data_IF_233322144809
#
_entry.id   IF_233322144809
#
_cell.length_a   1.000
_cell.length_b   1.000
_cell.length_c   1.000
_cell.angle_alpha   90.00
_cell.angle_beta   90.00
_cell.angle_gamma   90.00
#
_symmetry.space_group_name_H-M   'P 1'
#
loop_
_entity.id
_entity.type
_entity.pdbx_description
1 polymer ?
#
# COMPACT_ATOMS: atom_id res chain seq x y z
N UNK A 1 -55.22 16.86 28.18
CA UNK A 1 -54.97 16.60 26.69
C UNK A 1 -53.89 17.41 25.63
N UNK A 2 -54.11 18.82 26.78
CA UNK A 2 -53.54 20.25 25.96
C UNK A 2 -51.86 20.57 26.15
N UNK A 3 -51.46 19.69 27.04
CA UNK A 3 -50.26 19.99 27.08
C UNK A 3 -49.22 18.97 26.40
N UNK A 4 -49.80 17.98 26.24
CA UNK A 4 -48.95 16.60 24.78
C UNK A 4 -48.55 16.67 23.77
N UNK A 5 -49.02 17.60 23.45
CA UNK A 5 -49.62 18.28 21.80
C UNK A 5 -48.54 19.13 21.89
N UNK A 6 -48.35 20.36 22.76
CA UNK A 6 -46.83 21.53 23.17
C UNK A 6 -45.58 20.79 23.26
N UNK A 7 -45.62 19.49 23.64
CA UNK A 7 -44.20 19.10 23.79
C UNK A 7 -44.23 18.25 22.40
N UNK A 8 -44.91 17.40 21.46
CA UNK A 8 -45.05 17.00 20.22
C UNK A 8 -44.63 18.23 19.22
N UNK A 9 -44.90 19.54 19.49
CA UNK A 9 -44.67 20.49 18.38
C UNK A 9 -43.22 21.15 18.61
N UNK A 10 -42.60 21.04 19.86
CA UNK A 10 -41.42 21.73 20.40
C UNK A 10 -40.17 20.78 20.57
N UNK A 11 -40.96 19.08 20.40
CA UNK A 11 -39.72 18.35 19.82
C UNK A 11 -39.28 18.50 17.92
N UNK A 12 -40.74 18.71 17.37
CA UNK A 12 -40.61 18.43 15.73
C UNK A 12 -40.20 19.81 15.47
N UNK A 13 -39.94 20.87 16.11
CA UNK A 13 -39.07 22.49 15.84
C UNK A 13 -37.58 22.13 16.01
N UNK A 14 -37.39 21.37 16.82
CA UNK A 14 -35.61 21.30 17.34
C UNK A 14 -35.49 20.18 16.40
N UNK A 15 -35.97 19.33 16.14
CA UNK A 15 -35.57 18.57 14.73
C UNK A 15 -35.15 18.47 13.56
N UNK A 16 -36.31 19.53 13.33
CA UNK A 16 -36.17 21.14 12.39
C UNK A 16 -35.03 21.48 12.17
N UNK A 17 -34.49 21.93 13.15
CA UNK A 17 -33.45 23.06 13.48
C UNK A 17 -32.26 21.96 13.17
N UNK A 18 -32.28 20.84 13.99
CA UNK A 18 -30.74 20.23 13.75
C UNK A 18 -30.95 19.35 12.14
N UNK A 19 -31.48 19.01 11.73
CA UNK A 19 -31.55 19.11 9.98
C UNK A 19 -31.40 20.00 9.07
N UNK A 20 -31.23 21.31 9.78
CA UNK A 20 -31.01 22.61 8.88
C UNK A 20 -29.67 22.65 9.34
N UNK A 21 -28.92 22.49 10.30
CA UNK A 21 -27.59 22.88 10.32
C UNK A 21 -26.71 21.78 10.14
N UNK A 22 -27.21 20.54 9.99
CA UNK A 22 -26.33 18.96 9.81
C UNK A 22 -26.31 19.71 8.30
N UNK A 23 -27.61 20.13 7.38
CA UNK A 23 -27.01 20.54 5.64
C UNK A 23 -26.10 21.27 5.50
N UNK A 24 -26.20 22.27 6.61
CA UNK A 24 -25.74 23.35 6.48
C UNK A 24 -24.04 23.10 5.98
N UNK A 25 -23.67 22.41 7.02
CA UNK A 25 -22.27 21.93 7.56
C UNK A 25 -21.67 20.78 6.27
N UNK A 26 -22.40 20.27 6.42
CA UNK A 26 -22.25 19.50 4.78
C UNK A 26 -21.91 19.88 3.73
N UNK A 27 -22.68 21.15 3.31
CA UNK A 27 -22.27 21.85 2.04
C UNK A 27 -21.15 22.93 2.68
N UNK A 28 -20.70 23.11 3.35
CA UNK A 28 -19.14 23.65 4.05
C UNK A 28 -18.11 22.92 3.59
N UNK A 29 -18.26 21.43 4.17
CA UNK A 29 -17.09 20.61 3.56
C UNK A 29 -17.42 20.19 2.04
N UNK A 30 -18.34 20.31 1.42
CA UNK A 30 -17.92 19.98 -0.11
C UNK A 30 -17.45 21.67 -0.26
N UNK A 31 -17.86 22.58 -0.59
CA UNK A 31 -16.91 23.47 -1.00
C UNK A 31 -15.48 23.30 -0.47
N UNK A 32 -15.21 23.80 1.06
CA UNK A 32 -13.46 22.86 1.08
C UNK A 32 -12.45 22.64 0.45
N UNK A 33 -13.71 21.33 -0.07
CA UNK A 33 -12.45 20.05 -1.02
C UNK A 33 -12.69 20.62 -2.40
N UNK A 34 -12.99 21.22 -2.70
CA UNK A 34 -12.91 22.14 -4.05
C UNK A 34 -11.45 22.63 -4.35
N UNK A 35 -10.53 22.15 -4.66
CA UNK A 35 -9.01 22.43 -5.16
C UNK A 35 -8.88 23.44 -6.21
N UNK A 36 -8.35 24.42 -6.13
CA UNK A 36 -8.31 25.12 -7.24
C UNK A 36 -7.56 24.99 -8.26
N UNK A 37 -8.14 25.10 -9.81
CA UNK A 37 -7.43 24.65 -11.30
C UNK A 37 -6.10 24.98 -11.53
N UNK A 38 -5.47 25.94 -10.25
CA UNK A 38 -4.26 26.49 -11.11
C UNK A 38 -2.82 25.30 -10.66
N UNK A 39 -2.95 24.59 -9.55
CA UNK A 39 -1.79 23.52 -9.64
C UNK A 39 -1.63 22.87 -10.07
N UNK A 40 -2.23 22.10 -11.68
CA UNK A 40 -2.24 21.44 -12.52
C UNK A 40 -1.06 22.14 -13.85
N UNK A 41 -0.86 22.94 -13.53
CA UNK A 41 0.25 24.05 -14.60
C UNK A 41 2.22 23.74 -14.07
N UNK A 42 1.92 23.10 -12.73
CA UNK A 42 3.25 23.46 -12.61
C UNK A 42 4.13 21.86 -12.49
N UNK A 43 3.34 20.80 -12.73
CA UNK A 43 3.94 19.25 -12.98
C UNK A 43 4.22 19.28 -14.43
N UNK A 44 3.44 19.96 -15.34
CA UNK A 44 3.64 19.68 -16.79
C UNK A 44 5.38 20.15 -17.10
N UNK A 45 5.53 21.18 -16.72
CA UNK A 45 6.80 22.21 -16.83
C UNK A 45 8.46 21.14 -16.31
N UNK A 46 7.82 20.55 -15.33
CA UNK A 46 9.28 19.39 -14.27
C UNK A 46 9.45 18.17 -15.56
N UNK A 47 8.21 17.52 -15.64
CA UNK A 47 8.25 16.83 -17.02
C UNK A 47 9.14 16.92 -18.81
N UNK A 48 8.80 18.18 -18.90
CA UNK A 48 9.60 19.14 -19.69
C UNK A 48 11.14 19.05 -19.49
N UNK A 49 11.63 19.50 -18.63
CA UNK A 49 13.51 19.69 -17.98
C UNK A 49 13.46 18.25 -17.74
N UNK A 50 13.51 17.15 -17.85
CA UNK A 50 13.71 16.00 -17.80
C UNK A 50 14.05 15.21 -18.91
N UNK A 51 13.59 15.66 -20.22
CA UNK A 51 13.43 15.27 -21.41
C UNK A 51 14.79 15.57 -22.09
N UNK A 52 15.55 16.88 -21.81
CA UNK A 52 16.33 17.80 -22.41
C UNK A 52 17.76 17.49 -22.18
N UNK A 53 18.20 16.34 -22.15
CA UNK A 53 19.44 16.46 -21.42
C UNK A 53 19.86 15.20 -21.92
N UNK A 54 19.42 14.52 -23.05
CA UNK A 54 20.44 14.21 -24.09
C UNK A 54 20.14 14.18 -25.92
N UNK A 55 21.17 15.37 -25.93
CA UNK A 55 21.52 15.19 -27.53
C UNK A 55 22.85 15.73 -27.99
N UNK A 56 23.48 15.83 -28.27
CA UNK A 56 25.10 16.45 -28.53
C UNK A 56 24.97 16.95 -29.52
N UNK A 57 25.51 17.98 -30.07
CA UNK A 57 26.21 18.87 -31.12
C UNK A 57 26.50 17.85 -32.41
N UNK A 58 26.05 18.12 -33.81
CA UNK A 58 26.57 17.02 -35.18
C UNK A 58 25.08 18.24 -35.76
N UNK A 59 26.04 19.67 -36.55
CA UNK A 59 25.54 20.12 -37.62
C UNK A 59 25.31 19.37 -39.18
N UNK A 60 24.05 19.48 -39.83
CA UNK A 60 23.47 19.18 -41.32
C UNK A 60 23.93 20.55 -42.33
N UNK A 61 24.74 20.16 -43.16
CA UNK A 61 24.82 21.09 -44.37
C UNK A 61 24.87 20.07 -45.59
N UNK A 62 23.56 20.20 -46.26
CA UNK A 62 23.62 19.26 -47.52
C UNK A 62 23.75 19.90 -48.69
N UNK A 63 23.95 19.62 -49.62
CA UNK A 63 24.47 18.19 -50.45
C UNK A 63 25.61 18.40 -51.35
N UNK A 64 25.85 17.00 -52.27
CA UNK A 64 26.70 16.79 -53.51
C UNK A 64 26.46 15.69 -53.89
N UNK A 65 26.31 15.31 -55.18
CA UNK A 65 26.46 13.29 -55.18
C UNK A 65 27.48 13.54 -56.08
N UNK A 66 28.03 12.09 -55.95
CA UNK A 66 29.10 11.10 -57.18
C UNK A 66 29.61 9.80 -56.50
N UNK A 67 28.88 8.39 -57.19
CA UNK A 67 29.83 7.44 -57.44
C UNK A 67 30.88 6.61 -56.62
N UNK A 68 30.18 5.73 -56.65
CA UNK A 68 31.03 3.53 -56.61
C UNK A 68 32.26 3.75 -55.73
N UNK A 69 31.86 2.34 -55.35
CA UNK A 69 33.18 1.51 -55.12
C UNK A 69 33.56 0.79 -53.74
N UNK A 70 33.08 -0.52 -53.80
CA UNK A 70 33.51 -1.46 -53.08
C UNK A 70 33.89 -2.11 -51.65
N UNK A 71 33.71 -2.93 -50.92
CA UNK A 71 34.42 -3.86 -50.04
C UNK A 71 34.67 -3.69 -48.37
N UNK A 72 34.18 -4.03 -47.35
CA UNK A 72 34.23 -4.97 -46.36
C UNK A 72 35.67 -4.22 -45.34
N UNK A 73 35.21 -3.95 -43.94
CA UNK A 73 35.89 -4.83 -42.86
C UNK A 73 35.01 -4.48 -41.42
N UNK A 74 34.67 -5.70 -40.79
CA UNK A 74 34.76 -5.89 -39.36
C UNK A 74 35.22 -4.89 -38.79
N UNK A 75 34.65 -4.38 -37.58
CA UNK A 75 35.61 -3.99 -36.32
C UNK A 75 34.45 -4.46 -35.32
N UNK A 76 34.93 -4.96 -34.31
CA UNK A 76 33.95 -5.44 -32.99
C UNK A 76 34.33 -4.19 -32.06
N UNK A 77 32.65 -3.64 -31.42
CA UNK A 77 32.99 -2.72 -30.51
C UNK A 77 32.38 -3.13 -29.11
N UNK A 78 33.11 -3.98 -28.37
CA UNK A 78 32.83 -4.52 -26.98
C UNK A 78 32.83 -2.49 -26.32
N UNK A 79 30.84 -2.65 -26.40
CA UNK A 79 30.32 -1.86 -25.77
C UNK A 79 29.84 -2.62 -24.28
N UNK A 80 30.76 -2.07 -23.15
CA UNK A 80 30.38 -2.44 -22.26
C UNK A 80 28.97 -2.43 -21.44
N UNK A 81 27.80 -3.10 -21.90
CA UNK A 81 26.64 -2.37 -20.99
C UNK A 81 26.81 -2.91 -19.52
N UNK A 82 27.24 -1.81 -18.86
CA UNK A 82 26.80 -1.86 -17.25
C UNK A 82 25.69 -2.40 -17.40
N UNK A 83 25.29 -4.35 -16.58
CA UNK A 83 24.21 -4.58 -16.12
C UNK A 83 23.29 -3.92 -15.75
N UNK A 84 22.29 -3.34 -15.68
CA UNK A 84 20.99 -2.41 -15.54
C UNK A 84 19.91 -3.43 -14.77
N UNK A 85 20.47 -4.50 -15.31
CA UNK A 85 19.51 -5.42 -14.85
C UNK A 85 19.87 -6.91 -13.79
N UNK A 86 21.11 -5.89 -12.66
CA UNK A 86 21.95 -6.05 -11.74
C UNK A 86 20.45 -6.65 -9.80
N UNK A 87 19.83 -7.73 -10.22
CA UNK A 87 18.90 -7.79 -8.58
C UNK A 87 20.06 -7.58 -7.69
N UNK A 88 19.80 -6.77 -6.84
CA UNK A 88 20.59 -6.36 -5.51
C UNK A 88 19.98 -7.12 -4.37
N UNK A 89 18.65 -7.18 -4.10
CA UNK A 89 18.59 -8.77 -3.11
C UNK A 89 17.35 -9.41 -3.49
N UNK A 90 17.17 -10.53 -2.91
CA UNK A 90 15.26 -11.50 -3.21
C UNK A 90 15.35 -12.11 -1.98
N UNK A 91 13.99 -11.60 -1.86
CA UNK A 91 13.15 -12.42 -0.35
C UNK A 91 11.76 -13.60 -0.73
N UNK A 92 11.78 -14.37 -0.75
CA UNK A 92 10.58 -15.43 -0.77
C UNK A 92 10.06 -15.07 -2.14
N UNK A 93 10.99 -14.79 -3.67
CA UNK A 93 10.52 -14.76 -4.89
C UNK A 93 10.74 -12.88 -5.67
N UNK A 94 10.15 -12.26 -4.31
CA UNK A 94 10.43 -11.16 -4.59
C UNK A 94 11.66 -10.16 -4.65
N UNK A 95 12.05 -9.40 -5.47
CA UNK A 95 13.58 -9.38 -6.07
C UNK A 95 13.70 -7.93 -5.91
N UNK A 96 14.31 -6.95 -5.53
CA UNK A 96 14.94 -5.65 -5.49
C UNK A 96 15.97 -5.09 -6.64
N UNK A 97 15.90 -3.97 -7.02
CA UNK A 97 16.53 -3.51 -8.35
C UNK A 97 17.01 -2.29 -7.78
N UNK A 98 18.29 -1.92 -8.58
CA UNK A 98 18.71 -0.52 -7.81
C UNK A 98 17.52 0.52 -7.85
N UNK A 99 16.68 0.76 -9.28
CA UNK A 99 15.44 1.59 -8.84
C UNK A 99 14.48 1.40 -7.97
N UNK A 100 14.60 0.49 -7.47
CA UNK A 100 13.63 -0.03 -5.94
C UNK A 100 13.90 0.45 -5.03
N UNK A 101 15.18 0.83 -4.70
CA UNK A 101 16.03 0.71 -3.49
C UNK A 101 16.74 2.87 -3.39
N UNK A 102 16.00 3.51 -4.63
CA UNK A 102 16.24 5.24 -5.06
C UNK A 102 14.83 5.54 -4.38
N UNK A 103 13.68 4.43 -4.70
CA UNK A 103 12.30 5.22 -4.27
C UNK A 103 12.20 5.49 -2.38
N UNK A 104 12.91 3.97 -1.35
CA UNK A 104 13.56 4.45 -0.28
C UNK A 104 13.98 6.15 0.30
N UNK A 105 14.48 6.52 -0.88
CA UNK A 105 15.12 7.81 -0.46
C UNK A 105 13.87 8.95 -0.77
N UNK A 106 13.84 9.66 0.35
CA UNK A 106 12.77 10.90 0.48
C UNK A 106 13.06 11.88 -0.47
N UNK A 107 12.11 12.57 -1.54
CA UNK A 107 10.70 12.56 -1.21
C UNK A 107 10.02 11.42 -2.36
N UNK A 108 10.38 10.20 -2.33
CA UNK A 108 10.09 9.53 -3.44
C UNK A 108 9.10 8.50 -3.06
N UNK A 109 7.65 8.07 -3.59
CA UNK A 109 6.89 6.93 -3.49
C UNK A 109 7.65 5.68 -3.49
N UNK A 110 7.25 4.75 -2.77
CA UNK A 110 7.40 3.71 -2.69
C UNK A 110 6.79 2.79 -3.68
N UNK A 111 7.65 1.65 -4.52
CA UNK A 111 7.12 0.57 -5.02
C UNK A 111 6.60 -0.11 -5.13
N UNK A 112 5.35 -0.79 -6.04
CA UNK A 112 5.26 -2.08 -5.28
C UNK A 112 6.23 -3.63 -4.85
N UNK A 113 7.28 -3.63 -5.45
CA UNK A 113 8.04 -4.22 -5.26
C UNK A 113 8.96 -4.15 -3.98
N UNK A 114 9.01 -2.96 -3.57
CA UNK A 114 9.42 -2.46 -2.22
C UNK A 114 8.65 -2.95 -1.15
N UNK A 115 7.31 -2.78 -1.26
CA UNK A 115 6.36 -3.04 -0.36
C UNK A 115 6.21 -4.36 -0.09
N UNK A 116 6.30 -5.49 -1.43
CA UNK A 116 6.52 -6.75 -1.48
C UNK A 116 7.01 -7.44 -0.85
N UNK A 117 8.54 -6.46 -1.10
CA UNK A 117 9.76 -7.44 -0.59
C UNK A 117 10.04 -6.94 0.78
N UNK A 118 9.23 -5.89 1.20
CA UNK A 118 9.07 -5.75 2.93
C UNK A 118 8.04 -7.14 3.65
N UNK A 119 7.04 -7.40 2.99
CA UNK A 119 6.04 -7.97 3.42
C UNK A 119 6.30 -9.26 3.64
N UNK A 120 7.39 -9.73 2.36
CA UNK A 120 8.20 -11.14 2.27
C UNK A 120 9.14 -11.50 2.84
N UNK A 121 9.93 -10.08 3.79
CA UNK A 121 10.54 -10.18 4.96
C UNK A 121 10.13 -10.41 6.12
N UNK A 122 9.05 -9.73 6.24
CA UNK A 122 7.95 -9.70 7.74
C UNK A 122 7.38 -11.11 7.97
N UNK A 123 6.74 -11.71 6.81
CA UNK A 123 6.78 -13.06 6.98
C UNK A 123 7.64 -14.04 7.39
N UNK A 124 9.04 -13.79 6.66
CA UNK A 124 10.42 -14.58 7.08
C UNK A 124 10.49 -14.14 8.66
N UNK A 125 10.04 -13.50 9.42
CA UNK A 125 10.92 -13.85 10.87
C UNK A 125 9.34 -14.46 11.48
N UNK A 126 8.22 -14.85 10.83
CA UNK A 126 7.75 -15.55 11.73
C UNK A 126 7.80 -17.34 11.29
N UNK A 127 7.90 -17.78 12.23
CA UNK A 127 8.20 -19.59 12.44
C UNK A 127 7.19 -20.39 11.90
N UNK A 128 5.70 -19.60 11.87
CA UNK A 128 4.79 -20.59 12.01
C UNK A 128 4.17 -19.44 11.23
N UNK A 129 4.38 -19.63 9.81
CA UNK A 129 3.44 -18.47 9.18
C UNK A 129 1.92 -19.19 8.83
N UNK A 130 1.01 -20.11 9.03
CA UNK A 130 -0.17 -20.77 8.58
C UNK A 130 -0.82 -19.85 9.42
N UNK A 131 -1.24 -18.57 10.47
CA UNK A 131 -1.62 -17.70 10.94
C UNK A 131 -2.23 -16.43 10.48
N UNK A 132 -0.49 -15.70 9.60
CA UNK A 132 -0.72 -14.45 9.51
C UNK A 132 -0.33 -14.85 7.58
N UNK A 133 -0.95 -14.21 6.79
CA UNK A 133 -0.94 -13.97 5.24
C UNK A 133 -0.59 -12.36 5.12
N UNK A 134 0.58 -12.16 4.74
CA UNK A 134 0.79 -10.91 4.16
C UNK A 134 0.71 -10.81 2.53
N UNK A 135 -0.10 -10.11 1.54
CA UNK A 135 -0.35 -10.62 0.66
C UNK A 135 0.32 -9.65 -0.13
N UNK A 136 0.86 -10.11 -1.91
CA UNK A 136 1.73 -9.58 -2.15
C UNK A 136 1.00 -8.17 -2.69
N UNK A 137 1.35 -7.10 -2.55
CA UNK A 137 0.91 -5.61 -3.34
C UNK A 137 0.29 -6.09 -4.83
N UNK A 138 0.89 -6.61 -5.93
CA UNK A 138 0.26 -7.37 -6.92
C UNK A 138 -0.72 -8.38 -7.07
N UNK A 139 -0.94 -8.80 -6.16
CA UNK A 139 -1.99 -10.06 -5.37
C UNK A 139 -2.87 -8.79 -5.32
N UNK A 140 -2.75 -8.26 -4.63
CA UNK A 140 -3.79 -7.35 -3.88
C UNK A 140 -4.61 -6.50 -4.77
N UNK A 141 -3.76 -6.01 -5.62
CA UNK A 141 -4.40 -5.20 -6.99
C UNK A 141 -5.23 -5.92 -7.91
N UNK A 142 -4.34 -7.32 -8.38
CA UNK A 142 -5.42 -7.95 -9.26
C UNK A 142 -6.80 -8.54 -8.77
N UNK A 143 -6.69 -8.79 -7.50
CA UNK A 143 -7.81 -9.29 -6.44
C UNK A 143 -8.91 -8.04 -6.28
N UNK A 144 -8.50 -6.81 -6.26
CA UNK A 144 -9.39 -5.67 -6.37
C UNK A 144 -10.55 -5.67 -7.75
N UNK A 145 -9.96 -6.34 -8.91
CA UNK A 145 -10.29 -6.34 -10.25
C UNK A 145 -10.79 -7.24 -10.81
N UNK A 146 -10.82 -8.87 -10.02
CA UNK A 146 -10.32 -10.32 -10.87
C UNK A 146 -10.69 -11.17 -10.02
N UNK A 147 -12.14 -11.72 -9.88
CA UNK A 147 -12.55 -12.58 -9.02
C UNK A 147 -11.75 -13.72 -9.04
N UNK A 148 -11.09 -14.22 -10.48
CA UNK A 148 -10.15 -15.23 -10.75
C UNK A 148 -8.91 -15.17 -9.79
N UNK A 149 -8.64 -14.18 -9.51
CA UNK A 149 -7.36 -13.72 -8.63
C UNK A 149 -7.60 -14.26 -7.48
N UNK A 150 -8.72 -13.70 -6.84
CA UNK A 150 -9.57 -14.29 -5.46
C UNK A 150 -9.34 -15.65 -5.37
N UNK A 151 -10.15 -15.93 -6.60
CA UNK A 151 -10.66 -17.75 -6.54
C UNK A 151 -9.10 -18.42 -6.32
N UNK A 152 -7.89 -18.19 -7.16
CA UNK A 152 -6.21 -18.42 -7.24
C UNK A 152 -5.55 -18.60 -5.42
N UNK A 153 -6.30 -17.83 -4.78
CA UNK A 153 -5.79 -17.42 -3.10
C UNK A 153 -6.96 -17.72 -2.33
N UNK A 154 -7.83 -18.00 -2.52
CA UNK A 154 -8.77 -18.21 -1.38
C UNK A 154 -8.75 -19.22 -0.35
N UNK A 155 -8.17 -20.55 -0.88
CA UNK A 155 -7.78 -21.25 0.10
C UNK A 155 -6.93 -20.65 1.41
N UNK A 156 -6.11 -20.39 0.53
CA UNK A 156 -4.63 -19.65 1.67
C UNK A 156 -5.47 -18.43 2.13
N UNK A 157 -5.90 -17.90 1.91
CA UNK A 157 -6.94 -16.44 2.65
C UNK A 157 -7.60 -16.80 4.33
N UNK A 158 -8.83 -17.94 3.27
CA UNK A 158 -9.63 -18.59 4.28
C UNK A 158 -8.97 -19.19 5.69
N UNK A 159 -7.73 -19.75 5.03
CA UNK A 159 -6.94 -21.09 6.29
C UNK A 159 -6.34 -19.68 7.66
N UNK A 160 -6.34 -18.31 6.87
CA UNK A 160 -5.39 -17.57 7.96
C UNK A 160 -6.04 -16.74 9.05
N UNK A 161 -5.96 -16.23 10.27
CA UNK A 161 -6.35 -15.29 11.46
C UNK A 161 -6.24 -13.75 11.18
N UNK A 162 -4.86 -13.59 10.40
CA UNK A 162 -4.89 -12.24 9.67
C UNK A 162 -4.65 -12.18 8.18
N UNK A 163 -5.52 -11.57 7.41
CA UNK A 163 -4.55 -11.31 6.05
C UNK A 163 -4.75 -10.07 5.68
N UNK A 164 -3.57 -10.04 5.35
CA UNK A 164 -2.88 -7.99 5.42
C UNK A 164 -2.89 -7.86 3.90
N UNK A 165 -3.49 -6.75 3.45
CA UNK A 165 -3.68 -6.31 1.96
C UNK A 165 -2.94 -4.82 1.62
N UNK A 166 -1.82 -4.80 0.68
CA UNK A 166 -1.70 -3.56 0.00
C UNK A 166 -2.80 -2.97 -0.68
N UNK A 167 -3.27 -1.56 -0.45
CA UNK A 167 -4.31 -1.39 -1.21
C UNK A 167 -3.73 -0.40 -2.45
N UNK A 168 -4.33 -0.03 -3.13
CA UNK A 168 -3.43 1.06 -4.05
C UNK A 168 -4.43 1.45 -4.87
N UNK A 169 -4.71 2.91 -5.26
CA UNK A 169 -6.08 3.33 -6.06
C UNK A 169 -5.90 3.52 -7.43
N UNK A 170 -4.58 2.27 -7.96
CA UNK A 170 -5.00 2.47 -9.35
C UNK A 170 -5.89 1.48 -9.65
N UNK A 171 -6.58 1.83 -11.19
CA UNK A 171 -7.79 1.44 -11.85
C UNK A 171 -7.63 1.05 -12.88
N UNK A 172 -6.23 0.98 -13.60
CA UNK A 172 -5.78 0.43 -14.59
C UNK A 172 -4.77 -0.71 -13.98
N UNK A 173 -5.03 -1.95 -14.46
CA UNK A 173 -4.08 -3.20 -14.50
C UNK A 173 -3.05 -3.00 -15.46
N UNK A 174 -3.04 -2.63 -16.97
CA UNK A 174 -2.02 -2.57 -18.00
C UNK A 174 -1.38 -1.63 -18.02
N UNK A 175 -1.34 -0.67 -16.88
CA UNK A 175 -0.28 0.77 -16.92
C UNK A 175 -0.06 1.17 -15.46
N UNK A 176 1.32 1.13 -15.30
CA UNK A 176 2.04 1.84 -14.10
C UNK A 176 1.32 3.22 -13.33
N UNK A 177 0.25 2.68 -12.07
CA UNK A 177 -0.67 3.92 -12.06
C UNK A 177 -0.33 3.69 -10.49
N UNK A 178 -1.26 4.60 -10.13
CA UNK A 178 -1.55 4.62 -8.52
C UNK A 178 -1.24 6.26 -8.14
N UNK A 179 -1.93 6.83 -6.92
CA UNK A 179 -1.40 7.97 -6.42
C UNK A 179 -0.86 7.97 -4.57
N UNK A 180 -1.76 6.72 -3.86
CA UNK A 180 -1.33 6.45 -2.56
C UNK A 180 -2.12 5.00 -2.42
N UNK A 181 -0.95 4.65 -1.54
CA UNK A 181 -1.24 3.36 -0.41
C UNK A 181 -1.74 3.39 0.82
N UNK A 182 -2.54 2.44 1.38
CA UNK A 182 -3.23 1.69 2.25
C UNK A 182 -3.15 0.67 3.03
N UNK A 183 -3.81 0.13 4.04
CA UNK A 183 -3.60 -0.94 3.98
C UNK A 183 -5.37 -1.92 4.48
N UNK A 184 -5.93 -3.04 3.88
CA UNK A 184 -6.85 -3.62 4.17
C UNK A 184 -5.96 -4.58 5.27
N UNK A 185 -6.94 -4.84 6.66
CA UNK A 185 -6.95 -6.11 7.05
C UNK A 185 -8.20 -7.02 7.37
N UNK A 186 -8.21 -8.09 7.12
CA UNK A 186 -8.96 -9.43 7.13
C UNK A 186 -8.52 -9.43 8.58
N UNK A 187 -9.47 -9.61 9.74
CA UNK A 187 -9.08 -9.86 11.29
C UNK A 187 -10.02 -11.58 11.34
N UNK A 188 -9.91 -12.32 11.79
CA UNK A 188 -10.37 -13.09 12.14
C UNK A 188 -10.07 -13.61 13.60
N UNK A 189 -9.10 -13.41 14.05
CA UNK A 189 -8.60 -13.69 15.57
C UNK A 189 -9.88 -13.60 16.44
N UNK A 190 -11.07 -13.14 16.37
CA UNK A 190 -11.83 -13.10 17.33
C UNK A 190 -13.13 -14.12 17.13
N UNK A 191 -12.83 -15.27 16.22
CA UNK A 191 -13.78 -16.35 16.50
C UNK A 191 -14.33 -16.12 15.31
N UNK A 192 -15.81 -15.94 16.03
CA UNK A 192 -16.92 -15.81 15.02
C UNK A 192 -17.18 -14.46 14.51
N UNK A 193 -16.35 -13.46 14.94
CA UNK A 193 -16.97 -12.18 14.80
C UNK A 193 -15.49 -11.35 13.58
N UNK A 194 -15.22 -12.32 12.36
CA UNK A 194 -14.52 -11.64 11.61
C UNK A 194 -14.64 -10.15 10.74
N UNK A 195 -13.74 -9.30 10.87
CA UNK A 195 -13.70 -7.99 10.48
C UNK A 195 -12.95 -7.28 9.24
N UNK A 196 -12.69 -6.62 8.50
CA UNK A 196 -12.51 -6.07 7.41
C UNK A 196 -12.00 -4.46 7.93
N UNK A 197 -11.18 -4.44 8.36
CA UNK A 197 -10.43 -3.11 8.99
C UNK A 197 -9.44 -2.47 8.60
N UNK A 198 -9.46 -1.09 7.49
CA UNK A 198 -8.82 -0.36 6.89
C UNK A 198 -8.38 0.33 6.95
N UNK A 199 -6.48 0.98 7.56
CA UNK A 199 -5.83 1.70 7.83
C UNK A 199 -5.37 2.83 6.36
N UNK A 200 -6.08 4.01 6.51
CA UNK A 200 -5.38 5.03 5.62
C UNK A 200 -4.60 5.85 6.15
N UNK A 201 -3.41 6.17 6.36
CA UNK A 201 -2.52 7.43 6.43
C UNK A 201 -3.44 9.00 6.09
N UNK A 202 -4.20 8.79 4.59
CA UNK A 202 -4.89 10.16 4.41
C UNK A 202 -6.19 10.14 4.88
N UNK A 203 -6.85 9.04 5.49
CA UNK A 203 -7.79 9.13 6.40
C UNK A 203 -8.37 8.26 5.59
N UNK A 204 -9.59 8.70 4.47
CA UNK A 204 -10.53 7.61 3.19
C UNK A 204 -10.16 8.12 1.71
N UNK A 205 -8.97 8.21 1.52
CA UNK A 205 -8.56 8.34 0.59
C UNK A 205 -8.76 6.95 -0.70
N UNK A 206 -8.06 5.94 0.34
CA UNK A 206 -8.62 4.47 -0.82
C UNK A 206 -9.75 3.48 0.02
N UNK A 207 -10.67 4.57 0.63
CA UNK A 207 -11.57 3.76 0.92
C UNK A 207 -12.56 2.94 0.02
N UNK A 208 -12.99 3.55 -1.56
CA UNK A 208 -13.14 2.88 -2.37
C UNK A 208 -12.33 1.77 -3.05
N UNK A 209 -11.04 1.47 -3.33
CA UNK A 209 -10.59 0.25 -2.95
C UNK A 209 -10.41 -0.34 -2.54
N UNK A 210 -10.28 -0.11 -1.18
CA UNK A 210 -10.47 -1.02 -0.30
C UNK A 210 -11.59 -1.44 -0.26
N UNK A 211 -12.90 -0.74 -0.07
CA UNK A 211 -14.20 -1.71 -0.33
C UNK A 211 -14.73 -2.26 -1.49
N UNK A 212 -13.77 -1.84 -2.65
CA UNK A 212 -13.94 -3.29 -3.72
C UNK A 212 -13.45 -4.46 -3.74
N UNK A 213 -11.88 -4.34 -2.74
CA UNK A 213 -11.50 -5.26 -2.51
C UNK A 213 -12.05 -6.51 -2.01
N UNK A 214 -12.47 -5.72 -0.24
CA UNK A 214 -13.32 -6.12 0.54
C UNK A 214 -15.06 -7.48 0.15
N UNK A 215 -15.44 -6.25 -1.00
CA UNK A 215 -16.54 -7.35 -1.90
C UNK A 215 -16.34 -7.74 -2.80
N UNK A 216 -14.75 -8.10 -3.18
CA UNK A 216 -14.78 -9.28 -4.12
C UNK A 216 -14.15 -10.11 -3.01
N UNK A 217 -13.53 -9.88 -1.74
CA UNK A 217 -13.01 -11.28 -0.71
C UNK A 217 -14.10 -11.85 -0.37
N UNK A 218 -15.14 -10.99 0.14
CA UNK A 218 -16.62 -11.13 0.56
C UNK A 218 -17.04 -12.36 0.13
N UNK A 219 -17.24 -12.22 -2.01
CA UNK A 219 -17.82 -13.24 -1.99
C UNK A 219 -17.12 -14.64 -2.47
N UNK A 220 -15.67 -14.63 -1.79
CA UNK A 220 -15.26 -15.52 -2.57
C UNK A 220 -15.12 -16.69 -0.89
N UNK A 221 -14.95 -16.06 -0.11
CA UNK A 221 -14.79 -16.69 0.94
C UNK A 221 -16.02 -17.54 1.75
N UNK A 222 -15.42 -18.43 2.46
CA UNK A 222 -16.48 -19.18 2.90
C UNK A 222 -17.67 -18.40 3.77
N UNK A 223 -18.85 -18.69 3.71
CA UNK A 223 -19.85 -18.51 4.43
C UNK A 223 -20.03 -18.59 5.48
N UNK A 224 -19.99 -17.86 6.43
CA UNK A 224 -21.13 -18.05 7.74
C UNK A 224 -22.50 -17.11 7.76
N UNK A 225 -23.37 -17.18 8.45
CA UNK A 225 -24.17 -16.09 8.41
C UNK A 225 -23.95 -14.99 8.92
N UNK A 226 -23.05 -14.71 8.79
CA UNK A 226 -22.74 -12.91 8.68
C UNK A 226 -21.28 -12.26 7.63
N UNK A 227 -21.66 -11.49 7.46
CA UNK A 227 -21.00 -11.09 6.14
C UNK A 227 -20.15 -10.06 7.42
N UNK A 228 -18.65 -10.08 7.09
CA UNK A 228 -17.44 -9.59 8.07
C UNK A 228 -17.78 -8.00 6.99
N UNK A 229 -17.85 -6.90 8.60
CA UNK A 229 -18.08 -5.53 8.56
C UNK A 229 -17.01 -5.13 8.19
N UNK A 230 -16.74 -4.06 7.30
CA UNK A 230 -15.48 -2.65 7.06
C UNK A 230 -15.66 -1.90 7.66
N UNK A 231 -14.78 -1.89 8.83
CA UNK A 231 -14.36 -0.74 9.54
C UNK A 231 -13.38 -0.03 8.42
N UNK A 232 -13.53 1.51 8.57
CA UNK A 232 -12.63 2.62 8.17
C UNK A 232 -11.70 2.81 9.72
N UNK A 233 -11.02 2.37 10.06
CA UNK A 233 -10.20 2.66 10.98
C UNK A 233 -9.53 4.29 11.61
N UNK A 234 -9.58 4.50 12.71
CA UNK A 234 -8.62 5.77 13.06
C UNK A 234 -7.05 5.65 12.42
N UNK A 235 -6.16 6.05 11.87
CA UNK A 235 -5.01 5.72 11.35
C UNK A 235 -4.32 7.31 11.55
N UNK A 236 -3.25 7.43 12.00
CA UNK A 236 -2.19 8.51 12.51
C UNK A 236 -2.15 8.91 10.98
N UNK A 237 -1.91 10.48 10.75
CA UNK A 237 -2.75 11.23 9.76
C UNK A 237 -0.74 11.51 9.34
N UNK A 238 -0.71 10.79 7.97
CA UNK A 238 0.71 11.53 7.24
C UNK A 238 0.86 13.09 6.71
N UNK A 239 1.80 13.78 7.50
CA UNK A 239 2.03 15.15 6.96
C UNK A 239 2.41 15.35 5.85
N UNK A 240 3.15 14.38 4.90
CA UNK A 240 3.93 14.80 3.38
C UNK A 240 2.92 14.21 2.65
N UNK A 241 3.54 13.87 1.52
CA UNK A 241 2.39 13.48 0.55
C UNK A 241 3.28 12.15 0.04
N UNK A 242 4.03 11.53 0.82
CA UNK A 242 5.39 10.21 -0.34
C UNK A 242 5.36 8.96 0.93
N UNK A 243 4.99 9.17 2.29
CA UNK A 243 5.39 8.21 3.42
C UNK A 243 4.20 7.58 3.29
N UNK A 244 3.14 7.45 2.46
CA UNK A 244 2.05 6.40 2.45
C UNK A 244 2.13 5.23 2.82
N UNK A 245 3.28 4.42 1.77
CA UNK A 245 3.92 3.14 2.10
C UNK A 245 4.61 2.84 3.33
N UNK A 246 5.30 3.26 3.19
CA UNK A 246 6.00 3.73 4.64
C UNK A 246 4.88 3.19 6.14
N UNK A 247 3.85 4.09 6.16
CA UNK A 247 2.70 3.42 6.80
C UNK A 247 2.59 2.39 6.78
N UNK A 248 1.50 1.99 5.57
CA UNK A 248 1.46 0.55 5.00
C UNK A 248 2.32 -0.62 5.84
N UNK A 249 3.70 -0.15 5.89
CA UNK A 249 4.66 -1.41 6.01
C UNK A 249 5.01 -1.11 7.83
N UNK A 250 5.00 -0.05 8.35
CA UNK A 250 4.78 0.19 9.96
C UNK A 250 3.41 -0.51 10.53
N UNK A 251 2.31 -0.22 9.83
CA UNK A 251 1.10 -0.93 10.44
C UNK A 251 1.30 -2.52 10.22
N UNK A 252 1.60 -2.90 9.75
CA UNK A 252 1.74 -4.27 8.85
C UNK A 252 2.97 -4.60 10.32
N UNK A 253 3.76 -4.32 10.20
CA UNK A 253 5.05 -4.49 11.53
C UNK A 253 4.19 -4.86 12.85
N UNK A 254 3.47 -3.66 13.08
CA UNK A 254 2.83 -3.56 14.23
C UNK A 254 1.68 -4.41 14.80
N UNK A 255 0.95 -4.91 13.66
CA UNK A 255 -0.22 -6.04 13.71
C UNK A 255 0.42 -7.72 13.97
N UNK A 256 1.33 -7.90 12.71
CA UNK A 256 2.21 -9.04 12.88
C UNK A 256 3.27 -9.32 14.12
N UNK A 257 3.81 -8.24 14.97
CA UNK A 257 4.23 -7.84 16.25
C UNK A 257 2.86 -8.02 17.50
N UNK A 258 1.93 -7.77 17.60
CA UNK A 258 1.29 -8.01 18.02
C UNK A 258 0.44 -9.18 18.18
N UNK A 259 0.33 -10.42 16.78
CA UNK A 259 -0.11 -11.33 17.12
C UNK A 259 0.96 -12.61 17.30
N UNK A 260 2.34 -12.07 17.22
CA UNK A 260 3.50 -13.04 17.59
C UNK A 260 3.37 -13.09 19.17
N UNK A 261 3.17 -12.11 19.78
CA UNK A 261 3.76 -11.74 21.21
C UNK A 261 2.17 -11.78 21.43
N UNK A 262 1.30 -11.31 21.65
CA UNK A 262 0.19 -11.40 22.12
C UNK A 262 -0.94 -12.72 22.33
N UNK A 263 -1.90 -12.77 20.68
CA UNK A 263 -2.29 -12.85 20.22
C UNK A 263 -2.68 -14.74 20.26
N UNK A 264 -1.68 -14.74 19.76
CA UNK A 264 -1.59 -16.61 19.31
C UNK A 264 -0.94 -17.24 20.61
N UNK A 265 -1.03 -16.33 21.82
CA UNK A 265 -0.91 -17.03 22.82
C UNK A 265 -2.15 -17.18 23.56
N UNK A 266 -2.92 -16.52 23.21
CA UNK A 266 -4.36 -16.75 23.76
C UNK A 266 -5.36 -17.78 22.50
N UNK A 267 -5.14 -17.53 21.02
CA UNK A 267 -5.68 -18.10 20.77
C UNK A 267 -5.09 -19.85 20.50
N UNK A 268 -4.26 -19.94 20.92
CA UNK A 268 -3.37 -21.33 21.04
C UNK A 268 -4.38 -22.06 22.33
N UNK A 269 -4.75 -21.15 23.70
CA UNK A 269 -5.33 -21.86 24.41
C UNK A 269 -6.60 -21.47 24.46
N UNK A 270 -7.10 -21.39 23.45
CA UNK A 270 -8.69 -21.43 22.70
C UNK A 270 -9.58 -20.23 23.64
N UNK A 271 -8.70 -19.25 24.03
CA UNK A 271 -9.07 -17.72 24.11
C UNK A 271 -9.45 -16.62 23.04
N UNK A 272 -9.49 -15.81 23.19
CA UNK A 272 -10.02 -14.25 22.76
C UNK A 272 -8.99 -13.44 23.04
N UNK A 273 -7.60 -13.30 22.06
CA UNK A 273 -7.36 -12.20 22.67
C UNK A 273 -7.53 -10.72 23.43
N UNK A 274 -7.26 -10.29 24.54
CA UNK A 274 -7.75 -9.22 25.55
C UNK A 274 -7.31 -7.82 25.02
N UNK A 275 -6.67 -7.56 23.88
CA UNK A 275 -6.04 -6.40 23.74
C UNK A 275 -6.53 -6.50 22.33
N UNK A 276 -6.57 -5.53 21.99
CA UNK A 276 -6.61 -4.97 19.82
C UNK A 276 -5.35 -4.54 19.87
N UNK A 277 -5.04 -4.78 18.70
CA UNK A 277 -3.83 -4.02 17.73
C UNK A 277 -4.27 -2.89 17.65
N UNK A 278 -5.38 -2.14 16.96
CA UNK A 278 -5.58 -1.01 16.54
C UNK A 278 -5.31 -0.13 17.47
N UNK A 279 -5.19 0.07 18.28
CA UNK A 279 -4.84 0.69 19.68
C UNK A 279 -3.12 0.96 19.84
N UNK A 280 -2.11 0.28 19.15
CA UNK A 280 -0.95 -0.37 18.86
C UNK A 280 -0.31 0.49 18.04
N UNK A 281 -1.42 0.79 17.20
CA UNK A 281 -1.15 1.09 15.54
C UNK A 281 -1.18 2.99 15.98
N UNK A 282 -2.30 3.09 16.57
CA UNK A 282 -2.40 4.54 17.29
C UNK A 282 -1.14 5.36 17.63
N UNK A 283 -0.75 4.48 18.89
CA UNK A 283 0.34 5.04 20.04
C UNK A 283 1.91 4.78 19.14
N UNK A 284 1.86 3.68 18.20
CA UNK A 284 2.91 3.48 17.64
C UNK A 284 3.55 4.72 16.96
N UNK A 285 2.74 4.95 15.99
CA UNK A 285 2.63 5.63 14.73
C UNK A 285 2.09 7.47 14.83
N UNK A 286 1.70 7.99 16.13
CA UNK A 286 0.95 9.90 16.57
C UNK A 286 2.01 10.17 15.67
N UNK A 287 3.38 10.17 16.33
CA UNK A 287 4.14 10.71 16.12
C UNK A 287 4.88 10.64 14.37
N UNK A 288 4.54 11.66 13.52
CA UNK A 288 5.60 11.81 11.97
C UNK A 288 7.25 11.53 12.01
N UNK A 289 7.59 12.31 13.33
CA UNK A 289 9.52 11.66 13.52
C UNK A 289 9.72 10.04 13.45
N UNK A 290 8.77 9.43 13.81
CA UNK A 290 8.91 7.69 13.73
C UNK A 290 9.23 7.41 12.38
N UNK A 291 7.92 7.57 11.64
CA UNK A 291 8.01 7.02 10.46
C UNK A 291 9.02 7.56 9.51
N UNK A 292 9.31 8.88 9.67
CA UNK A 292 10.68 9.79 9.06
C UNK A 292 11.81 9.09 9.19
N UNK A 293 12.03 8.28 10.88
CA UNK A 293 12.92 7.45 11.66
C UNK A 293 12.63 6.31 10.66
N UNK A 294 11.60 5.78 10.49
CA UNK A 294 11.90 4.55 9.41
C UNK A 294 11.82 4.12 8.17
N UNK A 295 11.49 5.55 7.55
CA UNK A 295 12.08 5.66 6.08
C UNK A 295 14.05 5.82 6.31
N UNK A 296 14.36 6.61 7.12
CA UNK A 296 15.87 6.46 7.11
C UNK A 296 16.46 5.15 7.28
N UNK A 297 16.16 3.94 8.19
CA UNK A 297 16.44 3.26 8.18
C UNK A 297 16.22 1.92 7.67
N UNK A 298 15.42 2.35 6.59
CA UNK A 298 14.89 1.04 5.76
C UNK A 298 15.78 0.64 4.56
N UNK A 299 16.94 1.43 3.85
CA UNK A 299 17.63 0.80 3.60
C UNK A 299 18.51 0.18 4.23
N UNK A 300 18.90 0.72 5.32
CA UNK A 300 19.99 -0.20 6.34
C UNK A 300 19.11 -1.85 6.81
N UNK A 301 17.83 -1.62 6.85
CA UNK A 301 17.21 -2.77 7.33
C UNK A 301 17.26 -4.14 5.87
N UNK A 302 17.25 -3.56 4.74
CA UNK A 302 17.32 -4.19 3.50
C UNK A 302 18.55 -4.81 3.19
N UNK A 303 19.82 -3.83 3.76
CA UNK A 303 20.90 -4.51 3.61
C UNK A 303 21.56 -5.53 4.08
N UNK A 304 21.10 -5.36 5.61
CA UNK A 304 21.01 -5.99 6.87
C UNK A 304 20.68 -7.88 6.10
N UNK A 305 19.31 -7.49 6.18
CA UNK A 305 18.58 -8.59 5.58
C UNK A 305 19.70 -9.25 4.35
N UNK A 306 20.14 -8.74 3.42
CA UNK A 306 20.25 -8.93 2.25
C UNK A 306 21.89 -9.77 2.80
N UNK A 307 22.82 -9.12 3.39
CA UNK A 307 23.98 -10.11 4.39
C UNK A 307 23.72 -11.21 4.84
N UNK A 308 22.62 -11.79 5.83
CA UNK A 308 22.01 -12.10 6.14
C UNK A 308 21.89 -13.23 5.62
N UNK A 309 20.88 -13.43 4.94
CA UNK A 309 20.19 -14.44 3.94
C UNK A 309 21.76 -15.00 3.04
N UNK A 310 22.68 -14.32 2.65
CA UNK A 310 24.00 -14.97 2.09
C UNK A 310 24.92 -15.47 2.49
N UNK A 311 24.71 -15.48 4.16
CA UNK A 311 25.61 -15.90 5.59
C UNK A 311 25.31 -17.45 5.06
N UNK A 312 23.50 -17.03 5.43
CA UNK A 312 22.92 -18.81 5.66
C UNK A 312 23.00 -19.50 4.47
N UNK A 313 23.12 -18.95 3.52
CA UNK A 313 23.42 -19.84 2.01
C UNK A 313 24.70 -20.47 1.73
N UNK A 314 25.78 -19.48 2.23
CA UNK A 314 27.13 -20.01 2.68
C UNK A 314 27.11 -21.30 3.46
N UNK A 315 26.52 -21.47 4.32
CA UNK A 315 26.46 -22.32 5.86
C UNK A 315 25.63 -23.60 5.32
N UNK A 316 24.70 -23.48 4.37
CA UNK A 316 23.78 -24.88 3.06
C UNK A 316 25.14 -25.31 2.31
N UNK A 317 26.06 -24.87 2.00
CA UNK A 317 26.99 -25.31 0.70
C UNK A 317 28.44 -25.77 1.82
#
# INVERSE_FOLDING_TARGET
MKEKETQGSLRRRRRRRQLKDEKMKMKREVEETKVPKKKKQQQVQVRRGLKMTVEDKGKEKKPTPRHSGDSSKQVQGEDGHANVDAEVVRCHGVSLHPDDLETLRGPHWLTDAVLGFVFAMLSSKFPNQDDVLLVDPINSMAMSHDATAVAAMVHDIASRLLVLFAVNDNEDLDNVGGTHWSLLVLDNTSGSSSRFVHHDSLGTRNLVPAQRLAAMLRQALPGGDTIPPLVNASTPRQSNSYDCGIYVMAIAEIICGWWWKIARHAHAHGATPTADWSQDVMNSLHDHNVVGNMRSKLPDKIKSYADDDNKKKKKKK
#
